data_IF_462260506348
#
_entry.id   IF_462260506348
#
_cell.length_a   1.000
_cell.length_b   1.000
_cell.length_c   1.000
_cell.angle_alpha   90.00
_cell.angle_beta   90.00
_cell.angle_gamma   90.00
#
_symmetry.space_group_name_H-M   'P 1'
#
loop_
_entity.id
_entity.type
_entity.pdbx_description
1 polymer ?
#
# COMPACT_ATOMS: atom_id res chain seq x y z
N UNK A 1 11.59 -31.72 15.65
CA UNK A 1 11.50 -29.72 16.00
C UNK A 1 10.21 -29.77 16.68
N UNK A 2 10.22 -29.46 17.45
CA UNK A 2 8.93 -29.26 18.60
C UNK A 2 8.61 -27.20 17.53
N UNK A 3 7.29 -27.49 17.41
CA UNK A 3 6.86 -26.14 16.89
C UNK A 3 6.95 -24.99 18.10
N UNK A 4 7.55 -23.89 17.77
CA UNK A 4 7.73 -22.64 18.63
C UNK A 4 6.45 -22.32 19.00
N UNK A 5 6.31 -22.15 20.78
CA UNK A 5 5.30 -21.36 21.52
C UNK A 5 4.67 -20.70 21.13
N UNK A 6 3.24 -20.01 20.92
CA UNK A 6 2.48 -18.91 19.97
C UNK A 6 3.19 -17.94 20.75
N UNK A 7 3.63 -17.41 21.97
CA UNK A 7 4.08 -16.54 22.62
C UNK A 7 5.47 -16.11 21.89
N UNK A 8 6.40 -16.51 21.06
CA UNK A 8 7.63 -16.30 20.62
C UNK A 8 8.09 -15.33 19.69
N UNK A 9 6.71 -15.42 18.60
CA UNK A 9 7.18 -15.05 17.73
C UNK A 9 6.41 -13.55 17.09
N UNK A 10 7.17 -12.73 17.10
CA UNK A 10 7.35 -10.96 16.99
C UNK A 10 5.55 -11.20 15.91
N UNK A 11 4.44 -10.10 16.31
CA UNK A 11 3.35 -10.41 15.79
C UNK A 11 4.20 -9.43 14.06
N UNK A 12 4.57 -8.34 14.36
CA UNK A 12 5.21 -7.70 13.59
C UNK A 12 6.47 -8.68 12.34
N UNK A 13 5.56 -10.16 11.64
CA UNK A 13 6.57 -10.67 10.83
C UNK A 13 7.00 -9.55 9.75
N UNK A 14 7.83 -9.92 9.11
CA UNK A 14 8.23 -9.11 7.93
C UNK A 14 7.84 -10.64 6.39
N UNK A 15 7.64 -10.23 5.32
CA UNK A 15 7.17 -10.78 4.37
C UNK A 15 8.40 -11.95 3.52
N UNK A 16 8.23 -12.80 2.99
CA UNK A 16 9.66 -13.71 2.75
C UNK A 16 9.57 -13.26 1.10
N UNK A 17 11.26 -13.64 0.91
CA UNK A 17 11.42 -13.42 -0.63
C UNK A 17 11.66 -14.57 -1.02
N UNK A 18 10.68 -15.25 -1.73
CA UNK A 18 11.02 -16.48 -2.38
C UNK A 18 10.72 -16.61 -3.68
N UNK A 19 11.41 -17.73 -4.60
CA UNK A 19 11.06 -18.20 -5.79
C UNK A 19 9.86 -19.07 -6.32
N UNK A 20 9.00 -19.92 -4.97
CA UNK A 20 8.32 -20.57 -4.52
C UNK A 20 7.07 -20.02 -4.96
N UNK A 21 5.85 -20.65 -5.19
CA UNK A 21 4.83 -20.25 -5.44
C UNK A 21 4.00 -19.59 -4.04
N UNK A 22 3.47 -18.08 -4.45
CA UNK A 22 2.80 -17.64 -3.11
C UNK A 22 2.01 -18.30 -2.87
N UNK A 23 1.81 -18.37 -1.02
CA UNK A 23 0.41 -18.79 -0.67
C UNK A 23 -0.89 -18.47 -0.89
N UNK A 24 -0.72 -17.23 -1.04
CA UNK A 24 -2.07 -16.06 -1.14
C UNK A 24 -2.45 -16.86 -2.68
N UNK A 25 -3.65 -17.25 -2.80
CA UNK A 25 -4.84 -16.88 -3.66
C UNK A 25 -4.64 -15.72 -4.93
N UNK A 26 -4.00 -15.77 -6.15
CA UNK A 26 -3.85 -15.22 -7.33
C UNK A 26 -4.53 -15.39 -8.38
N UNK A 27 -4.71 -14.34 -9.20
CA UNK A 27 -5.48 -14.20 -10.29
C UNK A 27 -4.94 -13.42 -11.71
N UNK A 28 -4.77 -13.52 -12.83
CA UNK A 28 -4.42 -12.72 -14.00
C UNK A 28 -5.59 -12.76 -14.13
N UNK A 29 -5.35 -11.39 -14.40
CA UNK A 29 -6.83 -10.09 -15.04
C UNK A 29 -6.47 -9.73 -16.44
N UNK A 30 -6.89 -9.44 -17.71
CA UNK A 30 -6.68 -8.36 -18.66
C UNK A 30 -8.09 -7.79 -18.69
N UNK A 31 -8.40 -6.55 -18.25
CA UNK A 31 -9.21 -5.43 -18.45
C UNK A 31 -10.02 -5.15 -20.35
N UNK A 32 -11.02 -5.40 -19.96
CA UNK A 32 -11.82 -5.41 -21.34
C UNK A 32 -12.09 -3.63 -21.62
N UNK A 33 -12.05 -3.37 -23.13
CA UNK A 33 -13.09 -1.88 -22.95
C UNK A 33 -13.81 -1.16 -21.86
N UNK A 34 -13.71 -0.50 -21.39
CA UNK A 34 -14.56 0.46 -19.84
C UNK A 34 -14.86 1.41 -20.77
N UNK A 35 -16.51 1.97 -20.37
CA UNK A 35 -17.65 2.92 -20.81
C UNK A 35 -16.80 4.13 -20.46
N UNK A 36 -16.83 5.23 -21.29
CA UNK A 36 -15.66 6.64 -20.58
C UNK A 36 -16.52 7.44 -19.70
N UNK A 37 -15.88 8.21 -18.72
CA UNK A 37 -16.65 8.56 -17.23
C UNK A 37 -17.48 9.86 -18.37
N UNK A 38 -18.57 9.72 -17.75
CA UNK A 38 -19.42 10.62 -17.77
C UNK A 38 -20.35 10.25 -19.15
N UNK A 39 -20.24 8.58 -19.73
CA UNK A 39 -21.13 7.82 -20.34
C UNK A 39 -22.24 7.66 -19.42
N UNK A 40 -23.60 7.73 -20.29
CA UNK A 40 -24.85 6.27 -19.10
C UNK A 40 -24.36 5.16 -18.65
N UNK A 41 -23.73 4.90 -19.53
CA UNK A 41 -22.94 3.37 -19.44
C UNK A 41 -21.83 2.98 -18.12
N UNK A 42 -21.01 4.14 -18.15
CA UNK A 42 -20.57 4.56 -16.88
C UNK A 42 -21.38 5.06 -15.51
N UNK A 43 -21.94 5.57 -15.94
CA UNK A 43 -22.85 6.45 -14.36
C UNK A 43 -23.86 5.05 -14.05
N UNK A 44 -24.31 4.30 -14.82
CA UNK A 44 -25.21 3.34 -14.89
C UNK A 44 -24.37 1.92 -14.12
N UNK A 45 -23.19 1.56 -14.19
CA UNK A 45 -22.17 0.71 -13.71
C UNK A 45 -21.62 1.55 -12.54
N UNK A 46 -21.34 2.20 -12.48
CA UNK A 46 -21.20 2.87 -11.15
C UNK A 46 -22.46 2.89 -9.82
N UNK A 47 -23.23 3.27 -10.19
CA UNK A 47 -24.60 3.51 -9.65
C UNK A 47 -24.73 1.65 -9.26
N UNK A 48 -24.62 0.24 -9.71
CA UNK A 48 -24.32 -0.81 -9.69
C UNK A 48 -23.78 -1.03 -8.10
N UNK A 49 -22.30 -0.58 -8.68
CA UNK A 49 -21.39 -0.76 -7.86
C UNK A 49 -21.34 0.14 -6.55
N UNK A 50 -22.25 1.21 -6.38
CA UNK A 50 -22.36 2.10 -4.95
C UNK A 50 -24.07 1.66 -4.27
N UNK A 51 -24.91 0.72 -4.95
CA UNK A 51 -26.03 -0.09 -4.87
C UNK A 51 -24.71 -1.01 -3.42
N UNK A 52 -24.07 -1.72 -4.08
CA UNK A 52 -23.44 -3.46 -3.86
C UNK A 52 -22.86 -2.90 -2.46
N UNK A 53 -21.94 -1.58 -2.34
CA UNK A 53 -21.10 -0.92 -1.28
C UNK A 53 -22.50 -0.70 -0.36
N UNK A 54 -23.43 0.24 -0.70
CA UNK A 54 -24.20 0.29 0.63
C UNK A 54 -25.01 -0.70 1.12
N UNK A 55 -25.38 -1.67 0.58
CA UNK A 55 -25.97 -3.22 0.86
C UNK A 55 -24.66 -4.07 1.57
N UNK A 56 -23.45 -3.73 1.22
CA UNK A 56 -22.63 -4.41 2.59
C UNK A 56 -22.14 -3.51 3.49
N UNK A 57 -22.58 -2.29 3.44
CA UNK A 57 -22.95 -1.54 4.73
C UNK A 57 -21.36 -0.81 4.42
N UNK A 58 -20.96 -0.23 3.44
CA UNK A 58 -19.77 1.08 3.60
C UNK A 58 -20.10 2.40 3.92
N UNK A 59 -19.68 2.33 5.17
CA UNK A 59 -19.88 3.47 5.61
C UNK A 59 -19.06 5.00 5.26
N UNK A 60 -18.05 4.36 4.98
CA UNK A 60 -16.66 5.31 4.33
C UNK A 60 -15.89 5.19 3.65
N UNK A 61 -15.53 5.29 2.71
CA UNK A 61 -13.98 4.77 1.71
C UNK A 61 -13.30 6.35 2.06
N UNK A 62 -11.67 5.29 2.37
CA UNK A 62 -10.46 6.54 2.23
C UNK A 62 -9.53 5.84 1.18
N UNK A 63 -9.17 7.34 0.46
CA UNK A 63 -8.50 7.22 -0.31
C UNK A 63 -6.93 7.27 0.83
N UNK A 64 -5.78 6.31 0.28
CA UNK A 64 -4.87 6.51 1.58
C UNK A 64 -3.62 6.22 0.40
N UNK A 65 -2.64 7.32 0.09
CA UNK A 65 -1.80 7.55 -0.84
C UNK A 65 -0.19 7.72 -0.18
N UNK A 66 0.82 7.21 -1.06
CA UNK A 66 2.20 6.55 -0.48
C UNK A 66 2.68 7.24 -1.63
N UNK A 67 3.19 8.80 -1.50
CA UNK A 67 3.93 9.21 -2.70
C UNK A 67 5.62 8.88 -2.24
N UNK A 68 6.96 8.87 -2.89
CA UNK A 68 7.96 9.50 -2.06
C UNK A 68 8.27 11.25 -1.61
N UNK A 69 7.80 11.46 -1.17
CA UNK A 69 8.06 13.10 -0.94
C UNK A 69 9.30 12.98 0.37
N UNK A 70 10.09 14.32 -0.41
CA UNK A 70 11.55 14.61 0.48
C UNK A 70 12.76 14.17 0.07
N UNK A 71 13.62 13.76 0.85
CA UNK A 71 15.19 13.50 0.38
C UNK A 71 14.97 11.91 -0.11
N UNK A 72 13.97 11.38 0.19
CA UNK A 72 14.13 10.12 -0.54
C UNK A 72 14.16 9.95 -1.65
N UNK A 73 13.94 10.87 -2.54
CA UNK A 73 14.24 10.86 -3.95
C UNK A 73 15.92 10.46 -4.83
N UNK A 74 16.58 10.79 -3.83
CA UNK A 74 18.27 10.36 -3.85
C UNK A 74 18.34 8.73 -3.27
N UNK A 75 17.63 7.57 -2.28
CA UNK A 75 17.75 6.58 -2.27
C UNK A 75 17.51 5.75 -3.27
N UNK A 76 16.36 6.21 -3.88
CA UNK A 76 15.35 5.41 -4.66
C UNK A 76 16.43 5.45 -6.03
N UNK A 77 17.36 6.70 -6.78
CA UNK A 77 18.06 6.89 -7.54
C UNK A 77 19.31 6.00 -7.47
N UNK A 78 19.78 6.41 -6.50
CA UNK A 78 20.87 5.29 -6.13
C UNK A 78 20.56 4.21 -6.13
N UNK A 79 19.45 3.29 -6.27
CA UNK A 79 19.31 2.04 -5.84
C UNK A 79 19.11 1.48 -7.49
N UNK A 80 18.32 2.31 -8.34
CA UNK A 80 18.12 2.31 -9.88
C UNK A 80 19.62 2.03 -9.96
N UNK A 81 20.40 2.96 -9.89
CA UNK A 81 21.77 3.42 -10.08
C UNK A 81 22.87 1.94 -10.07
N UNK A 82 22.74 1.15 -9.12
CA UNK A 82 23.17 -0.06 -8.80
C UNK A 82 22.99 -0.88 -9.39
N UNK A 83 21.17 -1.17 -9.71
CA UNK A 83 20.84 -1.78 -10.78
C UNK A 83 21.51 -1.74 -11.88
N UNK A 84 20.93 -0.81 -12.50
CA UNK A 84 22.00 -0.59 -13.72
C UNK A 84 23.37 0.31 -14.10
N UNK A 85 24.07 -0.31 -13.50
CA UNK A 85 25.29 0.33 -13.48
C UNK A 85 25.84 1.04 -14.63
N UNK A 86 25.79 0.40 -15.45
CA UNK A 86 25.86 1.13 -17.06
C UNK A 86 25.04 1.62 -17.78
N UNK A 87 23.65 2.26 -17.31
CA UNK A 87 22.85 3.14 -17.64
C UNK A 87 23.67 4.34 -18.70
N UNK A 88 22.90 4.71 -19.37
CA UNK A 88 23.38 5.44 -20.70
C UNK A 88 22.98 7.05 -20.06
N UNK A 89 23.52 8.21 -20.39
CA UNK A 89 23.19 9.52 -20.42
C UNK A 89 21.35 9.31 -20.39
N UNK A 90 21.09 8.98 -21.46
CA UNK A 90 19.67 9.09 -21.70
C UNK A 90 18.99 8.13 -20.61
N UNK A 91 19.12 7.28 -20.13
CA UNK A 91 18.46 6.25 -18.73
C UNK A 91 18.34 6.56 -17.86
N UNK A 92 20.26 7.36 -17.26
CA UNK A 92 19.72 8.15 -15.74
C UNK A 92 19.30 9.61 -15.53
N UNK A 93 18.63 9.83 -17.28
CA UNK A 93 17.54 10.89 -17.00
C UNK A 93 16.60 10.74 -16.92
N UNK A 94 15.93 9.75 -17.54
CA UNK A 94 14.77 9.07 -17.12
C UNK A 94 14.38 8.52 -15.88
N UNK A 95 15.16 7.84 -15.69
CA UNK A 95 15.19 7.25 -13.62
C UNK A 95 15.00 8.67 -13.52
N UNK A 96 15.90 9.76 -13.02
CA UNK A 96 15.45 11.18 -12.42
C UNK A 96 14.05 11.45 -12.58
N UNK A 97 13.60 11.52 -13.76
CA UNK A 97 12.54 11.92 -13.81
C UNK A 97 11.37 11.56 -13.22
N UNK A 98 11.37 10.48 -13.25
CA UNK A 98 10.16 9.12 -12.44
C UNK A 98 10.70 9.75 -10.99
N UNK A 99 11.62 9.92 -10.59
CA UNK A 99 11.65 10.16 -8.89
C UNK A 99 11.21 11.27 -8.71
N UNK A 100 11.74 12.50 -9.80
CA UNK A 100 10.37 14.23 -9.36
C UNK A 100 9.81 13.93 -9.75
N UNK A 101 8.82 13.34 -10.62
CA UNK A 101 7.02 12.93 -10.56
C UNK A 101 6.84 12.06 -9.23
N UNK A 102 7.66 11.05 -9.06
CA UNK A 102 6.88 10.22 -7.60
C UNK A 102 7.04 11.24 -6.62
N UNK A 103 7.75 12.40 -6.37
CA UNK A 103 7.38 13.31 -5.53
C UNK A 103 6.51 14.47 -5.74
N UNK A 104 5.89 14.53 -6.74
CA UNK A 104 4.58 15.25 -7.42
C UNK A 104 3.67 14.87 -6.90
N UNK A 105 2.38 15.30 -7.73
CA UNK A 105 1.21 14.97 -7.91
C UNK A 105 0.48 13.85 -9.10
N UNK A 106 1.83 13.24 -9.63
CA UNK A 106 1.40 12.28 -10.97
C UNK A 106 1.80 11.26 -10.20
N UNK A 107 0.79 9.95 -10.11
CA UNK A 107 1.05 8.87 -9.57
C UNK A 107 -0.05 8.96 -7.80
N UNK A 108 -0.80 10.22 -7.38
CA UNK A 108 -1.70 10.46 -5.98
C UNK A 108 -3.24 10.58 -6.74
N UNK A 109 -3.87 10.18 -5.54
CA UNK A 109 -5.11 10.52 -5.42
C UNK A 109 -5.29 11.82 -5.05
N UNK A 110 -6.01 12.32 -6.77
CA UNK A 110 -5.88 13.72 -7.23
C UNK A 110 -7.48 13.88 -5.99
N UNK A 111 -7.71 15.10 -6.02
CA UNK A 111 -9.16 15.57 -5.70
C UNK A 111 -10.05 15.60 -6.75
N UNK A 112 -9.72 15.57 -8.22
CA UNK A 112 -11.25 15.48 -8.88
C UNK A 112 -10.98 13.79 -8.99
N UNK A 113 -10.32 12.58 -8.45
CA UNK A 113 -10.28 11.35 -8.89
C UNK A 113 -11.46 11.12 -7.46
N UNK A 114 -11.11 11.42 -6.51
CA UNK A 114 -12.04 11.48 -5.01
C UNK A 114 -13.23 11.92 -5.74
N UNK A 115 -13.32 13.06 -6.05
CA UNK A 115 -14.60 13.77 -6.17
C UNK A 115 -15.40 12.67 -7.43
N UNK A 116 -14.78 12.61 -8.46
CA UNK A 116 -15.69 11.50 -9.65
C UNK A 116 -16.11 10.67 -8.81
N UNK A 117 -14.90 10.07 -7.95
CA UNK A 117 -15.50 8.37 -7.49
C UNK A 117 -16.60 8.57 -6.05
N UNK A 118 -16.74 9.96 -5.69
CA UNK A 118 -18.00 9.89 -4.53
C UNK A 118 -18.95 10.11 -5.12
N UNK A 119 -18.90 11.11 -6.11
CA UNK A 119 -20.45 11.25 -7.18
C UNK A 119 -20.78 10.17 -8.11
N UNK A 120 -20.00 9.22 -8.40
CA UNK A 120 -20.25 8.11 -9.34
C UNK A 120 -20.56 7.01 -8.35
N UNK A 121 -20.72 6.80 -7.23
CA UNK A 121 -21.25 5.54 -6.20
C UNK A 121 -22.44 5.91 -5.86
N UNK A 122 -22.46 7.43 -5.19
CA UNK A 122 -23.61 7.97 -3.93
C UNK A 122 -24.79 8.43 -5.62
N UNK A 123 -26.45 8.30 -4.92
CA UNK A 123 -27.47 8.48 -5.69
C UNK A 123 -28.50 8.88 -4.54
N UNK A 124 -29.61 10.21 -5.02
CA UNK A 124 -30.29 10.52 -4.31
C UNK A 124 -31.25 9.53 -3.02
N UNK A 125 -31.39 8.19 -3.59
CA UNK A 125 -32.09 7.50 -2.74
C UNK A 125 -31.29 6.68 -1.93
N UNK A 126 -29.96 6.55 -2.09
CA UNK A 126 -29.00 5.59 -0.96
C UNK A 126 -28.15 6.45 0.50
N UNK A 127 -28.09 6.13 1.28
CA UNK A 127 -26.95 6.72 1.88
C UNK A 127 -25.65 7.02 1.90
N UNK A 128 -25.13 8.46 1.85
CA UNK A 128 -23.86 8.64 1.18
C UNK A 128 -23.20 8.12 1.63
N UNK A 129 -21.91 7.86 1.04
CA UNK A 129 -20.99 7.30 1.36
C UNK A 129 -19.55 8.19 0.83
N UNK A 130 -19.13 8.61 2.16
CA UNK A 130 -17.68 9.39 1.60
C UNK A 130 -16.60 9.00 1.44
N UNK A 131 -15.83 9.69 0.24
CA UNK A 131 -14.71 9.38 -0.11
C UNK A 131 -13.21 10.09 0.75
N UNK A 132 -13.22 10.13 1.15
CA UNK A 132 -12.06 10.78 2.17
C UNK A 132 -10.37 10.56 1.42
N UNK A 133 -9.68 11.54 1.44
CA UNK A 133 -8.32 11.72 1.18
C UNK A 133 -7.35 11.41 2.49
N UNK A 134 -6.93 10.77 2.67
CA UNK A 134 -5.87 10.33 3.66
C UNK A 134 -4.35 10.71 3.61
N UNK A 135 -4.00 12.02 4.20
CA UNK A 135 -2.42 12.61 3.93
C UNK A 135 -1.40 11.99 5.06
N UNK A 136 -0.37 11.69 4.85
CA UNK A 136 0.65 11.66 5.79
C UNK A 136 2.02 11.75 4.73
N UNK A 137 3.18 12.25 5.83
CA UNK A 137 4.46 11.94 5.48
C UNK A 137 4.90 11.46 3.77
N UNK A 138 4.04 10.48 3.86
CA UNK A 138 4.68 9.22 2.88
C UNK A 138 6.50 9.21 2.38
N UNK A 139 7.39 9.39 3.92
CA UNK A 139 8.51 8.59 3.67
C UNK A 139 8.60 7.44 3.38
N UNK A 140 9.63 7.25 2.94
CA UNK A 140 10.19 5.41 2.44
C UNK A 140 11.21 5.00 3.15
N UNK A 141 10.89 4.85 5.09
CA UNK A 141 11.35 4.72 6.06
C UNK A 141 10.49 3.74 6.94
N UNK A 142 11.06 3.08 7.77
CA UNK A 142 10.15 2.62 8.94
C UNK A 142 9.41 3.15 9.95
N UNK A 143 9.65 4.67 10.37
CA UNK A 143 9.03 5.64 11.34
C UNK A 143 8.15 6.66 10.59
N UNK A 144 8.36 6.97 9.11
CA UNK A 144 7.52 7.38 8.29
C UNK A 144 5.81 6.76 7.97
N UNK A 145 5.93 5.26 7.98
CA UNK A 145 5.43 4.61 7.66
C UNK A 145 4.45 4.15 9.27
N UNK A 146 5.13 3.88 10.42
CA UNK A 146 4.83 4.14 11.24
C UNK A 146 3.89 5.54 11.69
N UNK A 147 4.48 6.38 11.34
CA UNK A 147 3.33 7.31 11.67
C UNK A 147 2.37 7.84 11.18
N UNK A 148 2.50 7.63 9.76
CA UNK A 148 1.39 6.82 8.92
C UNK A 148 0.04 6.12 9.40
N UNK A 149 0.30 5.09 10.28
CA UNK A 149 -0.58 4.00 10.40
C UNK A 149 -1.28 4.34 11.61
N UNK A 150 -0.05 5.28 12.42
CA UNK A 150 -0.47 5.91 14.17
C UNK A 150 -1.42 6.90 13.73
N UNK A 151 -1.71 7.74 12.82
CA UNK A 151 -2.02 8.53 12.56
C UNK A 151 -3.64 8.39 11.50
N UNK A 152 -3.63 7.39 10.58
CA UNK A 152 -4.29 6.57 10.13
C UNK A 152 -5.74 5.96 11.33
N UNK A 153 -4.93 5.29 12.37
CA UNK A 153 -5.76 4.48 13.09
C UNK A 153 -6.36 5.83 14.40
N UNK A 154 -5.80 6.75 14.39
CA UNK A 154 -6.55 8.10 14.98
C UNK A 154 -7.37 8.86 14.06
N UNK A 155 -7.42 8.79 13.07
CA UNK A 155 -8.26 9.27 12.03
C UNK A 155 -9.88 8.43 12.20
N UNK A 156 -9.35 6.79 12.05
CA UNK A 156 -10.70 6.02 11.83
C UNK A 156 -11.31 6.16 12.90
N UNK A 157 -10.50 6.49 14.19
CA UNK A 157 -11.36 6.11 15.57
C UNK A 157 -12.37 7.26 15.54
N UNK A 158 -11.66 8.43 15.28
CA UNK A 158 -12.30 9.89 15.49
C UNK A 158 -13.59 9.77 14.61
N UNK A 159 -13.90 9.58 13.30
CA UNK A 159 -14.54 9.37 12.19
C UNK A 159 -15.25 7.81 11.71
N UNK A 160 -15.41 6.94 12.88
CA UNK A 160 -15.94 5.88 12.74
C UNK A 160 -17.19 5.68 12.25
N UNK A 161 -17.92 5.11 11.30
CA UNK A 161 -19.25 4.64 11.13
C UNK A 161 -19.61 4.18 12.41
N UNK A 162 -21.31 3.93 12.51
CA UNK A 162 -22.25 3.86 12.89
C UNK A 162 -21.75 2.51 13.09
N UNK A 163 -21.89 1.79 14.28
CA UNK A 163 -21.22 0.66 14.28
C UNK A 163 -22.31 -0.72 13.45
N UNK A 164 -21.71 -1.65 13.09
CA UNK A 164 -21.88 -2.66 11.76
C UNK A 164 -21.52 -1.98 10.54
N UNK A 165 -21.52 -0.81 10.60
CA UNK A 165 -21.09 -0.38 8.79
C UNK A 165 -19.50 -0.35 8.70
N UNK A 166 -18.74 -1.24 7.51
CA UNK A 166 -17.35 -0.59 7.73
C UNK A 166 -16.92 0.50 7.06
N UNK A 167 -15.52 0.30 6.81
CA UNK A 167 -15.01 1.42 6.39
C UNK A 167 -14.17 0.22 5.32
N UNK A 168 -14.11 1.14 4.09
CA UNK A 168 -12.81 0.54 3.09
C UNK A 168 -11.93 1.52 2.71
N UNK A 169 -10.78 0.90 2.78
CA UNK A 169 -9.61 1.83 2.77
C UNK A 169 -8.51 1.06 0.85
N UNK A 170 -8.21 1.93 0.40
CA UNK A 170 -7.79 2.09 -0.82
C UNK A 170 -6.20 2.33 -0.49
N UNK A 171 -5.53 1.80 -0.88
CA UNK A 171 -3.90 2.20 -0.70
C UNK A 171 -3.00 2.04 -1.73
N UNK A 172 -2.49 3.17 -1.92
CA UNK A 172 -1.84 3.52 -3.15
C UNK A 172 0.11 3.11 -2.48
N UNK A 173 0.71 2.48 -3.41
CA UNK A 173 1.82 2.20 -3.05
C UNK A 173 2.15 2.11 -1.48
N UNK A 174 3.47 2.84 -1.30
CA UNK A 174 3.73 2.49 0.13
C UNK A 174 2.12 2.33 1.35
N UNK A 175 1.02 2.78 0.83
CA UNK A 175 0.05 3.42 1.79
C UNK A 175 -0.56 1.52 2.00
N UNK A 176 -0.10 0.62 1.64
CA UNK A 176 -0.34 -0.31 1.67
C UNK A 176 0.14 -0.92 2.88
N UNK A 177 1.85 -0.56 2.74
CA UNK A 177 3.07 -1.16 3.85
C UNK A 177 2.59 -0.13 5.94
N UNK A 178 1.54 1.04 5.20
CA UNK A 178 1.33 1.56 6.48
C UNK A 178 -0.02 0.95 6.86
N UNK A 179 -1.19 0.07 6.04
CA UNK A 179 -1.79 -0.58 6.48
C UNK A 179 -1.73 -1.93 6.99
N UNK A 180 -0.74 -2.89 6.34
CA UNK A 180 -0.21 -3.43 6.95
C UNK A 180 0.55 -3.61 8.58
N UNK A 181 1.49 -2.42 8.66
CA UNK A 181 1.40 -2.05 10.22
C UNK A 181 0.03 -1.45 11.66
N UNK A 182 -0.51 -0.89 10.20
CA UNK A 182 -2.13 -0.48 11.41
C UNK A 182 -3.12 -1.97 11.51
N UNK A 183 -2.81 -2.96 10.73
CA UNK A 183 -3.53 -4.49 10.91
C UNK A 183 -2.45 -4.92 12.48
N UNK A 184 -1.33 -5.14 12.06
CA UNK A 184 -0.83 -5.91 13.34
C UNK A 184 -1.00 -4.67 14.78
N UNK A 185 -1.16 -3.45 14.40
CA UNK A 185 -1.56 -2.52 15.74
C UNK A 185 -2.40 -2.91 16.06
N UNK A 186 -4.02 -3.00 15.53
CA UNK A 186 -5.17 -3.29 15.70
C UNK A 186 -5.73 -4.76 16.36
N UNK A 187 -4.48 -6.19 15.64
CA UNK A 187 -4.47 -7.51 16.05
C UNK A 187 -4.85 -7.77 17.74
N UNK A 188 -4.97 -6.78 18.43
CA UNK A 188 -5.38 -6.85 20.31
C UNK A 188 -3.96 -7.80 20.87
N UNK A 189 -2.75 -7.16 20.37
CA UNK A 189 -1.46 -7.84 20.85
C UNK A 189 -0.92 -6.99 21.30
N UNK A 190 -1.22 -6.32 23.07
CA UNK A 190 -0.81 -5.36 23.91
C UNK A 190 0.78 -5.35 23.53
N UNK A 191 1.12 -6.51 23.93
CA UNK A 191 2.95 -6.72 24.36
C UNK A 191 3.60 -6.24 22.68
N UNK A 192 2.97 -6.52 21.66
CA UNK A 192 3.39 -6.12 20.03
C UNK A 192 3.76 -4.47 20.46
N UNK A 193 2.14 -3.99 20.87
CA UNK A 193 1.55 -2.95 20.49
C UNK A 193 2.84 -2.06 21.53
N UNK A 194 2.90 -2.49 23.11
CA UNK A 194 3.68 -1.69 23.99
C UNK A 194 5.39 -1.69 23.44
N UNK A 195 6.16 -2.96 22.85
CA UNK A 195 6.93 -3.09 21.96
C UNK A 195 7.32 -1.78 20.37
N UNK A 196 6.37 -1.90 20.24
CA UNK A 196 6.38 -0.89 18.75
C UNK A 196 6.01 0.94 19.40
N UNK A 197 5.50 1.32 20.14
CA UNK A 197 5.83 2.23 21.07
C UNK A 197 6.84 2.34 21.56
N UNK A 198 7.53 1.44 22.56
CA UNK A 198 8.48 1.55 23.10
C UNK A 198 9.98 2.15 21.86
N UNK A 199 9.68 1.20 21.30
CA UNK A 199 10.67 1.17 20.48
C UNK A 199 10.76 3.04 19.22
N UNK A 200 9.77 3.66 19.24
CA UNK A 200 9.54 4.90 18.80
C UNK A 200 9.53 6.26 19.83
N UNK A 201 9.81 6.10 20.98
CA UNK A 201 8.99 6.83 22.46
C UNK A 201 10.13 8.15 21.72
N UNK A 202 11.41 7.92 21.45
CA UNK A 202 12.09 9.03 21.59
C UNK A 202 11.76 9.62 20.35
N UNK A 203 11.02 9.13 19.31
CA UNK A 203 10.72 10.32 18.26
C UNK A 203 9.22 11.03 18.68
N UNK A 204 8.52 10.52 19.26
CA UNK A 204 7.10 11.27 20.15
C UNK A 204 7.45 11.83 21.48
N UNK A 205 8.08 11.61 21.72
CA UNK A 205 8.31 12.09 23.54
C UNK A 205 9.89 12.21 23.64
N UNK A 206 10.28 13.25 24.28
CA UNK A 206 11.77 13.61 24.90
C UNK A 206 11.92 12.94 26.20
N UNK A 207 12.57 11.72 26.54
CA UNK A 207 12.94 11.44 27.76
C UNK A 207 13.08 11.87 28.73
N UNK A 208 14.00 13.15 28.61
CA UNK A 208 14.87 14.20 29.38
C UNK A 208 13.79 14.95 30.02
N UNK A 209 13.36 15.55 29.39
CA UNK A 209 12.67 16.61 30.10
C UNK A 209 10.86 16.81 30.10
N UNK A 210 10.63 15.05 30.00
CA UNK A 210 9.06 15.02 29.41
C UNK A 210 8.50 15.51 28.71
N UNK A 211 8.48 15.93 28.01
CA UNK A 211 8.09 17.09 26.82
C UNK A 211 7.25 16.03 25.82
N UNK A 212 6.27 15.81 25.30
CA UNK A 212 5.16 15.68 23.86
C UNK A 212 5.52 16.49 22.58
N UNK A 213 6.25 15.63 21.70
CA UNK A 213 6.48 16.55 20.99
C UNK A 213 5.27 16.18 19.61
N UNK A 214 5.07 14.79 19.75
CA UNK A 214 3.93 14.46 18.56
C UNK A 214 2.85 13.60 19.42
N UNK A 215 1.45 14.70 19.66
CA UNK A 215 0.70 14.56 20.84
C UNK A 215 -0.17 13.24 20.14
N UNK A 216 -0.34 12.73 19.11
CA UNK A 216 -1.37 11.38 18.50
C UNK A 216 -0.81 10.44 18.79
N UNK A 217 0.45 10.10 18.96
CA UNK A 217 1.42 8.86 19.23
C UNK A 217 0.73 8.70 20.64
N UNK A 218 0.55 9.21 21.78
CA UNK A 218 0.46 9.00 23.01
C UNK A 218 -1.00 9.05 22.95
N UNK A 219 -1.72 9.55 22.38
CA UNK A 219 -3.19 9.62 22.35
C UNK A 219 -3.62 7.93 21.42
N UNK A 220 -2.98 7.46 20.87
CA UNK A 220 -3.18 6.30 20.27
C UNK A 220 -2.71 5.12 21.11
N UNK A 221 -1.64 5.43 21.47
CA UNK A 221 -0.96 3.88 22.45
C UNK A 221 -1.71 4.08 23.61
N UNK A 222 -2.36 5.12 24.14
CA UNK A 222 -3.11 5.06 25.18
C UNK A 222 -4.30 4.49 24.97
N UNK A 223 -4.92 5.04 23.81
CA UNK A 223 -6.24 4.39 23.82
C UNK A 223 -6.17 3.06 23.30
N UNK A 224 -4.71 2.23 22.61
CA UNK A 224 -4.64 0.89 22.04
C UNK A 224 -4.51 0.22 23.49
N UNK A 225 -3.88 0.37 24.66
CA UNK A 225 -3.75 -0.08 25.72
C UNK A 225 -4.88 -0.21 26.54
N UNK A 226 -6.17 0.80 26.54
CA UNK A 226 -7.24 1.12 27.46
C UNK A 226 -8.30 -0.01 26.36
N UNK A 227 -8.80 -0.03 24.87
CA UNK A 227 -9.72 -0.68 24.37
C UNK A 227 -8.65 -0.73 23.09
N UNK A 228 -7.70 -2.40 23.10
CA UNK A 228 -7.50 -2.94 21.88
C UNK A 228 -7.96 -3.25 20.90
N UNK A 229 -9.33 -3.17 20.96
CA UNK A 229 -10.21 -3.95 19.87
C UNK A 229 -10.72 -2.63 19.24
N UNK A 230 -10.78 -1.14 19.55
CA UNK A 230 -10.85 0.20 19.26
C UNK A 230 -11.84 0.33 17.81
N UNK A 231 -11.59 -0.16 16.78
CA UNK A 231 -12.30 -0.93 15.82
C UNK A 231 -12.88 -2.12 15.46
N UNK A 232 -13.11 -2.69 16.95
CA UNK A 232 -13.47 -4.37 16.36
C UNK A 232 -14.98 -4.46 15.64
N UNK A 233 -16.34 -3.28 16.10
CA UNK A 233 -17.23 -3.30 15.83
C UNK A 233 -17.49 -2.26 14.57
N UNK A 234 -15.89 -2.34 13.49
CA UNK A 234 -16.13 -1.27 12.18
C UNK A 234 -15.08 -2.36 11.51
N UNK A 235 -15.65 -3.07 10.53
CA UNK A 235 -15.01 -4.05 9.64
C UNK A 235 -14.09 -3.48 8.50
N UNK A 236 -12.90 -3.35 8.73
CA UNK A 236 -11.85 -2.67 8.05
C UNK A 236 -11.50 -3.83 6.35
N UNK A 237 -12.20 -2.86 5.61
CA UNK A 237 -11.74 -3.88 4.15
C UNK A 237 -10.43 -3.01 3.51
N UNK A 238 -9.77 -3.66 3.27
CA UNK A 238 -8.58 -2.93 2.66
C UNK A 238 -8.22 -3.58 0.96
N UNK A 239 -7.66 -2.31 0.38
CA UNK A 239 -7.11 -2.48 -1.08
C UNK A 239 -5.86 -1.92 -0.90
N UNK A 240 -4.95 -2.60 -1.87
CA UNK A 240 -3.72 -2.01 -2.71
C UNK A 240 -3.55 -2.24 -3.78
N UNK A 241 -3.20 -1.33 -3.77
CA UNK A 241 -2.40 -0.69 -5.74
C UNK A 241 -1.27 -0.39 -5.93
N UNK A 242 -0.53 -1.59 -6.43
CA UNK A 242 0.90 -1.27 -6.53
C UNK A 242 1.84 -1.57 -5.37
N UNK A 243 1.67 -1.98 -4.02
CA UNK A 243 2.08 -1.77 -2.97
C UNK A 243 3.36 -3.34 -2.79
N UNK A 244 4.77 -2.34 -2.33
CA UNK A 244 5.78 -3.50 -2.68
C UNK A 244 5.75 -4.16 -1.04
N UNK A 245 5.66 -5.60 -1.45
CA UNK A 245 5.91 -6.54 -0.99
C UNK A 245 7.12 -6.52 0.87
N UNK A 246 6.43 -5.97 1.67
CA UNK A 246 7.33 -5.89 2.72
C UNK A 246 6.77 -6.27 4.25
N UNK A 247 5.83 -5.88 4.87
CA UNK A 247 5.56 -6.11 6.19
C UNK A 247 4.46 -7.37 6.32
N UNK A 248 4.08 -8.10 7.21
CA UNK A 248 3.29 -9.41 7.23
C UNK A 248 1.71 -8.72 7.51
N UNK A 249 0.96 -9.34 7.39
CA UNK A 249 -0.37 -8.45 7.77
C UNK A 249 -0.98 -9.71 9.10
N UNK A 250 -1.69 -8.90 9.79
CA UNK A 250 -2.44 -9.58 10.41
C UNK A 250 -4.10 -9.82 10.88
N UNK A 251 -4.21 -10.89 10.22
CA UNK A 251 -5.78 -11.63 10.18
C UNK A 251 -6.57 -10.78 11.03
N UNK A 252 -6.13 -10.51 12.20
CA UNK A 252 -7.36 -10.34 13.67
C UNK A 252 -7.35 -8.56 13.02
N UNK A 253 -6.50 -8.06 12.57
CA UNK A 253 -6.41 -6.73 11.84
C UNK A 253 -7.39 -5.80 10.96
N UNK A 254 -7.99 -6.73 10.41
CA UNK A 254 -8.72 -6.28 8.92
C UNK A 254 -9.71 -7.51 8.50
N UNK A 255 -11.02 -7.30 7.84
CA UNK A 255 -11.67 -8.28 7.59
C UNK A 255 -11.50 -8.60 6.51
N UNK A 256 -11.23 -7.67 4.81
CA UNK A 256 -10.90 -8.94 3.39
C UNK A 256 -9.55 -7.93 3.04
N UNK A 257 -9.24 -8.23 2.21
CA UNK A 257 -7.65 -7.92 1.88
C UNK A 257 -7.43 -8.04 0.21
N UNK A 258 -7.08 -6.83 -0.82
CA UNK A 258 -7.34 -7.54 -2.07
C UNK A 258 -6.03 -6.53 -2.31
N UNK A 259 -5.20 -6.92 -3.24
CA UNK A 259 -3.84 -6.78 -4.17
C UNK A 259 -4.27 -7.01 -5.38
N UNK A 260 -4.23 -4.99 -5.95
CA UNK A 260 -3.80 -4.80 -7.10
C UNK A 260 -2.48 -4.87 -7.82
N UNK A 261 -2.22 -5.49 -9.03
CA UNK A 261 -0.47 -5.59 -9.37
C UNK A 261 -0.79 -5.44 -10.72
N UNK A 262 -0.21 -4.27 -11.26
CA UNK A 262 -0.27 -4.15 -12.47
C UNK A 262 0.81 -5.04 -13.32
N UNK A 263 1.20 -6.31 -13.84
CA UNK A 263 1.90 -7.22 -13.87
C UNK A 263 1.62 -7.74 -15.19
N UNK A 264 2.50 -7.70 -16.45
CA UNK A 264 2.69 -8.86 -17.51
C UNK A 264 3.78 -9.80 -17.08
N UNK A 265 2.47 -11.30 -17.52
CA UNK A 265 4.14 -12.61 -17.57
C UNK A 265 5.41 -12.39 -18.37
N UNK A 266 6.11 -12.91 -17.61
CA UNK A 266 7.14 -12.87 -18.88
C UNK A 266 7.99 -14.34 -19.23
N UNK A 267 8.17 -14.85 -19.96
CA UNK A 267 8.89 -15.98 -20.97
C UNK A 267 9.62 -16.70 -20.08
N UNK A 268 9.83 -17.48 -19.92
CA UNK A 268 10.28 -18.50 -18.85
C UNK A 268 10.22 -18.32 -17.35
N UNK A 269 9.30 -17.34 -17.11
CA UNK A 269 9.14 -17.21 -15.29
C UNK A 269 7.20 -17.95 -15.39
N UNK A 270 7.37 -17.95 -13.61
CA UNK A 270 5.76 -18.37 -13.86
C UNK A 270 5.41 -16.79 -13.22
N UNK A 271 3.88 -16.75 -13.75
CA UNK A 271 2.63 -15.81 -13.95
C UNK A 271 3.12 -14.54 -12.03
N UNK A 272 3.32 -15.57 -11.50
CA UNK A 272 3.62 -14.79 -9.79
C UNK A 272 4.77 -13.95 -9.50
N UNK A 273 6.16 -14.01 -10.63
CA UNK A 273 7.22 -13.37 -10.95
C UNK A 273 7.28 -12.18 -11.63
N UNK A 274 8.33 -11.25 -11.32
CA UNK A 274 8.83 -10.48 -12.14
C UNK A 274 10.12 -10.86 -12.31
N UNK A 275 10.46 -10.46 -13.82
CA UNK A 275 11.98 -10.46 -14.10
C UNK A 275 13.15 -9.50 -13.05
N UNK A 276 14.08 -10.45 -12.98
CA UNK A 276 15.37 -9.60 -12.71
C UNK A 276 16.76 -9.94 -13.19
N UNK A 277 18.02 -9.09 -13.49
CA UNK A 277 17.12 -7.60 -13.77
C UNK A 277 16.85 -7.26 -15.02
N UNK A 278 15.75 -6.44 -15.16
CA UNK A 278 15.04 -6.30 -15.85
C UNK A 278 15.95 -4.70 -17.19
N UNK A 279 15.39 -5.16 -18.56
CA UNK A 279 15.79 -4.62 -19.32
C UNK A 279 15.29 -2.84 -19.06
N UNK A 280 16.57 -2.04 -19.65
CA UNK A 280 16.50 -0.53 -19.87
C UNK A 280 14.48 -0.08 -20.46
N UNK A 281 15.12 -0.69 -21.24
CA UNK A 281 13.99 0.00 -22.37
C UNK A 281 12.41 -0.96 -22.09
N UNK A 282 12.93 -2.17 -21.32
CA UNK A 282 11.48 -2.95 -20.78
C UNK A 282 10.97 -1.77 -19.10
N UNK A 283 11.69 -1.58 -19.14
CA UNK A 283 11.26 -0.14 -17.61
C UNK A 283 10.83 1.13 -18.47
N UNK A 284 11.48 1.54 -19.52
CA UNK A 284 11.22 2.98 -19.98
C UNK A 284 9.21 2.32 -20.58
N UNK A 285 9.22 1.18 -20.97
CA UNK A 285 7.86 0.94 -21.66
C UNK A 285 6.80 0.17 -20.71
N UNK A 286 7.45 -0.30 -19.50
CA UNK A 286 6.91 -0.48 -18.71
C UNK A 286 5.85 -1.94 -18.91
N UNK A 287 7.26 -2.95 -19.74
CA UNK A 287 7.09 -3.89 -20.45
C UNK A 287 6.25 -5.23 -19.60
N UNK A 288 6.88 -5.43 -18.12
CA UNK A 288 6.81 -5.58 -17.55
C UNK A 288 5.71 -5.89 -16.34
N UNK A 289 4.49 -4.37 -16.63
CA UNK A 289 3.82 -3.89 -15.74
C UNK A 289 4.55 -2.96 -14.39
N UNK A 290 4.40 -2.95 -13.77
CA UNK A 290 4.78 -1.93 -12.43
C UNK A 290 6.05 -2.08 -12.23
N UNK A 291 7.22 -1.80 -12.85
CA UNK A 291 8.76 -1.65 -12.19
C UNK A 291 8.70 -0.58 -10.50
N UNK A 292 7.84 0.28 -10.57
CA UNK A 292 8.20 0.95 -9.03
C UNK A 292 7.99 0.16 -8.12
N UNK A 293 6.68 -0.80 -8.07
CA UNK A 293 6.81 -2.22 -7.33
C UNK A 293 7.49 -2.89 -6.91
N UNK A 294 8.43 -3.59 -8.25
CA UNK A 294 9.48 -4.18 -8.61
C UNK A 294 10.81 -4.08 -7.43
N UNK A 295 11.02 -2.43 -7.67
CA UNK A 295 11.76 -1.80 -7.11
C UNK A 295 11.89 -1.75 -5.64
N UNK A 296 10.49 -1.10 -5.29
CA UNK A 296 10.23 -0.89 -3.91
C UNK A 296 10.56 -1.97 -2.84
N UNK A 297 10.57 -3.47 -3.58
CA UNK A 297 10.89 -4.57 -2.77
C UNK A 297 11.89 -4.74 -1.57
N UNK A 298 11.97 -5.41 -0.78
CA UNK A 298 12.59 -5.97 0.26
C UNK A 298 14.27 -4.50 0.50
N UNK A 299 14.27 -3.25 0.55
CA UNK A 299 15.47 -2.45 0.61
C UNK A 299 15.54 -1.36 0.25
N UNK A 300 14.75 -0.63 -0.01
CA UNK A 300 15.09 0.73 -0.88
C UNK A 300 15.06 1.82 0.18
N UNK A 301 14.83 1.51 1.92
CA UNK A 301 14.88 2.34 3.03
C UNK A 301 15.34 3.24 2.81
N UNK A 302 15.00 4.89 2.50
CA UNK A 302 16.12 6.16 2.69
C UNK A 302 16.14 6.22 4.35
N UNK A 303 17.34 6.41 4.54
CA UNK A 303 17.78 6.49 5.88
C UNK A 303 17.68 7.99 6.46
N UNK A 304 17.14 8.30 7.53
CA UNK A 304 16.33 9.58 7.97
C UNK A 304 18.16 10.12 7.94
N UNK A 305 17.89 11.14 8.43
CA UNK A 305 19.05 12.62 7.83
C UNK A 305 19.61 11.86 9.64
N UNK A 306 20.93 11.70 9.80
CA UNK A 306 21.50 11.39 10.87
C UNK A 306 21.65 12.83 11.88
N UNK A 307 21.44 13.81 11.42
CA UNK A 307 21.44 15.52 11.84
C UNK A 307 19.88 15.23 12.85
N UNK A 308 19.44 14.59 12.55
CA UNK A 308 17.68 13.94 12.90
C UNK A 308 18.01 12.90 13.53
N UNK A 309 18.91 12.96 14.82
CA UNK A 309 19.47 11.67 15.05
C UNK A 309 18.15 10.77 16.05
N UNK A 310 17.23 11.31 16.63
CA UNK A 310 15.94 10.78 17.08
C UNK A 310 15.34 10.11 16.14
N UNK A 311 15.36 10.62 14.97
CA UNK A 311 14.26 9.93 13.71
C UNK A 311 15.31 8.98 13.50
N UNK A 312 16.21 8.96 13.11
CA UNK A 312 17.30 7.62 12.79
C UNK A 312 17.31 6.93 13.69
N UNK A 313 17.38 7.10 15.12
CA UNK A 313 17.18 6.04 15.99
C UNK A 313 16.08 5.15 16.32
N UNK A 314 14.60 6.00 16.47
CA UNK A 314 13.40 5.63 16.18
C UNK A 314 13.58 4.45 14.88
N UNK A 315 13.81 5.25 13.75
CA UNK A 315 13.70 4.22 12.61
C UNK A 315 14.37 2.74 12.91
N UNK A 316 15.95 2.86 13.18
CA UNK A 316 16.82 2.04 13.61
C UNK A 316 16.12 0.99 14.56
N UNK A 317 15.53 1.20 15.67
CA UNK A 317 14.42 0.21 16.45
C UNK A 317 13.12 -0.40 15.84
N UNK A 318 12.75 0.21 14.94
CA UNK A 318 11.65 -0.43 14.27
C UNK A 318 12.44 -1.40 13.17
N UNK A 319 13.29 -1.05 12.80
CA UNK A 319 14.00 -2.26 11.84
C UNK A 319 14.47 -3.12 12.65
N UNK A 320 15.17 -3.66 13.86
CA UNK A 320 15.40 -4.53 14.88
C UNK A 320 13.91 -5.01 14.60
N UNK A 321 12.69 -4.66 15.02
CA UNK A 321 11.78 -5.07 15.49
C UNK A 321 10.54 -5.38 14.29
N UNK A 322 10.77 -4.69 13.13
CA UNK A 322 9.90 -4.74 11.80
C UNK A 322 11.02 -5.71 10.76
N UNK A 323 11.95 -6.00 10.76
CA UNK A 323 12.81 -7.03 10.13
C UNK A 323 13.54 -8.21 10.91
N UNK A 324 13.18 -8.78 11.99
CA UNK A 324 14.08 -9.78 13.18
C UNK A 324 14.21 -10.72 12.19
N UNK A 325 13.47 -11.23 11.64
CA UNK A 325 13.20 -12.33 10.91
C UNK A 325 13.58 -12.57 9.82
N UNK A 326 14.23 -11.27 8.91
CA UNK A 326 14.23 -11.24 7.57
C UNK A 326 15.99 -11.59 7.69
N UNK A 327 16.68 -12.74 6.88
CA UNK A 327 18.23 -13.02 7.02
C UNK A 327 18.57 -11.51 6.48
N UNK A 328 19.92 -11.25 7.32
CA UNK A 328 20.75 -10.40 7.24
C UNK A 328 21.25 -10.60 5.51
N UNK A 329 21.42 -11.58 4.39
CA UNK A 329 21.28 -12.16 3.18
C UNK A 329 21.14 -10.60 1.98
N UNK A 330 22.03 -10.81 1.28
CA UNK A 330 22.11 -10.23 -0.16
C UNK A 330 20.80 -9.41 -0.85
N UNK A 331 20.56 -8.06 -0.61
CA UNK A 331 19.74 -7.73 -1.38
C UNK A 331 18.67 -8.40 -2.81
N UNK A 332 20.00 -8.53 -3.51
CA UNK A 332 19.63 -9.06 -4.87
C UNK A 332 19.42 -10.65 -4.82
N UNK A 333 19.90 -11.48 -3.81
CA UNK A 333 18.80 -12.06 -3.81
C UNK A 333 17.42 -12.36 -3.64
N UNK A 334 16.94 -11.10 -3.18
CA UNK A 334 15.65 -10.83 -3.00
C UNK A 334 14.70 -10.10 -4.06
N UNK A 335 15.72 -9.43 -4.85
CA UNK A 335 15.42 -8.94 -6.55
C UNK A 335 15.33 -10.43 -7.19
N UNK A 336 16.28 -11.18 -7.14
CA UNK A 336 16.07 -12.30 -8.47
C UNK A 336 14.66 -13.08 -7.71
N UNK A 337 14.28 -13.60 -6.70
CA UNK A 337 13.31 -13.54 -6.43
C UNK A 337 12.28 -13.57 -7.09
N UNK A 338 11.84 -12.07 -7.44
CA UNK A 338 11.16 -11.64 -7.78
C UNK A 338 9.71 -11.48 -7.36
N UNK A 339 9.74 -11.38 -6.16
CA UNK A 339 8.10 -11.66 -5.81
C UNK A 339 7.76 -10.76 -5.19
N UNK A 340 6.32 -10.49 -6.38
CA UNK A 340 5.49 -9.54 -6.19
C UNK A 340 4.11 -9.90 -5.78
N UNK A 341 3.73 -11.19 -5.37
CA UNK A 341 2.71 -11.30 -4.79
C UNK A 341 2.92 -11.59 -3.36
N UNK A 342 1.57 -10.53 -2.77
CA UNK A 342 1.81 -10.79 -1.38
C UNK A 342 1.63 -12.14 -0.38
N UNK A 343 1.59 -12.49 1.08
CA UNK A 343 1.52 -13.42 1.43
C UNK A 343 0.33 -14.23 1.96
N UNK A 344 -0.40 -13.05 2.30
CA UNK A 344 -1.96 -12.50 2.37
C UNK A 344 -2.51 -12.06 1.36
N UNK A 345 -4.08 -12.62 2.01
CA UNK A 345 -5.44 -12.06 1.07
C UNK A 345 -5.31 -12.33 -0.74
N UNK A 346 -6.15 -11.78 -1.24
CA UNK A 346 -6.39 -12.01 -2.79
C UNK A 346 -5.77 -11.01 -3.42
N UNK A 347 -5.03 -11.89 -4.59
CA UNK A 347 -4.09 -10.70 -5.59
C UNK A 347 -4.45 -11.19 -6.64
N UNK A 348 -4.75 -10.12 -7.72
CA UNK A 348 -5.30 -9.52 -8.88
C UNK A 348 -4.02 -9.05 -9.78
N UNK A 349 -3.43 -9.83 -10.48
CA UNK A 349 -2.21 -9.38 -11.41
C UNK A 349 -2.83 -8.67 -12.57
N UNK A 350 -2.88 -7.56 -12.89
CA UNK A 350 -3.77 -7.25 -13.96
C UNK A 350 -2.94 -6.89 -14.96
N UNK A 351 -3.09 -7.08 -16.25
CA UNK A 351 -2.38 -6.39 -17.66
C UNK A 351 -3.12 -5.17 -18.12
N UNK A 352 -3.27 -3.88 -17.81
CA UNK A 352 -3.59 -3.06 -18.46
C UNK A 352 -3.45 -2.52 -19.58
N UNK A 353 -2.67 -3.27 -20.15
CA UNK A 353 -2.41 -2.99 -21.60
C UNK A 353 -1.24 -2.03 -21.90
N UNK A 354 -0.51 -1.81 -23.14
CA UNK A 354 0.53 -1.06 -23.25
C UNK A 354 0.18 0.53 -22.65
N UNK A 355 1.13 0.90 -21.99
CA UNK A 355 1.37 2.13 -21.41
C UNK A 355 1.58 3.20 -22.22
N UNK A 356 0.51 4.32 -22.48
CA UNK A 356 0.86 5.28 -23.52
C UNK A 356 1.43 6.35 -22.56
N UNK A 357 2.79 7.44 -23.84
CA UNK A 357 2.83 8.69 -23.38
C UNK A 357 4.51 8.08 -22.15
N UNK A 358 5.39 9.13 -22.15
CA UNK A 358 6.46 8.66 -21.50
C UNK A 358 6.58 8.54 -20.35
N UNK A 359 7.88 8.04 -19.69
CA UNK A 359 8.02 6.97 -18.61
C UNK A 359 7.86 7.75 -17.14
N UNK A 360 7.90 9.46 -17.25
CA UNK A 360 7.02 10.27 -16.21
C UNK A 360 6.19 9.98 -16.17
N UNK A 361 5.33 10.23 -17.42
CA UNK A 361 3.87 10.59 -16.75
C UNK A 361 3.70 9.06 -16.64
N UNK A 362 3.53 7.75 -16.95
CA UNK A 362 3.24 5.99 -16.33
C UNK A 362 4.11 5.96 -15.16
N UNK A 363 4.74 6.47 -15.05
CA UNK A 363 5.69 5.89 -13.30
C UNK A 363 6.66 4.85 -13.83
N UNK A 364 6.74 4.07 -14.79
CA UNK A 364 7.54 3.03 -15.31
C UNK A 364 5.88 1.76 -14.25
N UNK A 365 4.87 2.55 -15.01
CA UNK A 365 3.67 1.54 -14.91
C UNK A 365 3.23 1.56 -13.68
N UNK A 366 3.72 2.24 -12.52
CA UNK A 366 2.84 2.92 -11.67
C UNK A 366 1.99 2.89 -11.65
N UNK A 367 1.85 4.09 -12.20
CA UNK A 367 0.51 5.14 -12.40
C UNK A 367 -0.89 4.99 -12.75
N UNK A 368 -1.05 4.03 -12.61
CA UNK A 368 -2.24 3.19 -13.74
C UNK A 368 -3.10 3.04 -12.72
N UNK A 369 -2.32 2.83 -11.16
CA UNK A 369 -3.60 2.50 -10.04
C UNK A 369 -4.58 3.73 -10.12
N UNK A 370 -3.78 5.06 -10.17
CA UNK A 370 -4.81 6.62 -9.96
C UNK A 370 -5.35 7.03 -10.88
N UNK A 371 -5.01 6.32 -12.20
CA UNK A 371 -5.71 6.93 -13.20
C UNK A 371 -6.94 6.68 -13.14
N UNK A 372 -7.69 7.77 -13.69
CA UNK A 372 -9.43 7.60 -13.61
C UNK A 372 -9.62 6.98 -14.28
N UNK A 373 -9.81 6.62 -16.05
CA UNK A 373 -10.04 5.44 -16.77
C UNK A 373 -9.78 4.50 -16.27
N UNK A 374 -9.29 4.07 -15.17
CA UNK A 374 -9.66 2.45 -14.24
C UNK A 374 -10.45 2.56 -13.32
N UNK A 375 -10.96 3.69 -12.92
CA UNK A 375 -12.07 3.69 -11.57
C UNK A 375 -13.06 2.77 -11.56
N UNK A 376 -13.87 2.52 -12.79
CA UNK A 376 -15.08 1.62 -12.86
C UNK A 376 -14.40 0.55 -12.97
N UNK A 377 -13.41 0.01 -13.37
CA UNK A 377 -12.71 -1.42 -13.59
C UNK A 377 -12.74 -1.87 -11.71
N UNK A 378 -11.39 -1.12 -11.30
CA UNK A 378 -11.13 -1.46 -9.91
C UNK A 378 -12.42 -1.01 -9.19
N UNK A 379 -13.07 -0.31 -8.87
CA UNK A 379 -14.72 -0.30 -8.23
C UNK A 379 -15.61 -1.67 -8.18
N UNK A 380 -15.54 -2.20 -9.50
CA UNK A 380 -16.00 -3.45 -9.87
C UNK A 380 -15.56 -4.56 -9.44
N UNK A 381 -14.25 -4.77 -9.90
CA UNK A 381 -13.36 -6.30 -9.13
C UNK A 381 -13.63 -5.84 -7.61
N UNK A 382 -13.36 -4.64 -6.83
CA UNK A 382 -13.73 -4.26 -5.18
C UNK A 382 -15.26 -5.46 -5.00
N UNK A 383 -15.89 -4.56 -5.69
CA UNK A 383 -17.40 -5.45 -5.43
C UNK A 383 -17.76 -6.85 -5.70
N UNK A 384 -17.28 -6.76 -6.80
CA UNK A 384 -17.27 -8.18 -7.14
C UNK A 384 -16.09 -9.35 -5.93
N UNK A 385 -15.58 -9.00 -5.68
CA UNK A 385 -14.33 -10.06 -5.10
C UNK A 385 -14.84 -9.94 -3.70
N UNK A 386 -15.10 -8.38 -2.86
CA UNK A 386 -15.48 -8.62 -1.56
C UNK A 386 -16.98 -8.46 -1.36
N UNK A 387 -18.18 -7.62 -2.21
CA UNK A 387 -19.31 -8.12 -2.01
C UNK A 387 -20.56 -8.87 -3.00
N UNK A 388 -20.23 -9.42 -3.77
CA UNK A 388 -20.41 -10.41 -4.57
C UNK A 388 -21.19 -9.46 -5.69
N UNK A 389 -20.75 -8.52 -5.97
CA UNK A 389 -21.65 -7.86 -7.30
C UNK A 389 -21.37 -8.91 -8.29
N UNK A 390 -22.78 -9.18 -8.78
CA UNK A 390 -22.72 -10.22 -9.89
C UNK A 390 -22.24 -9.44 -11.29
N UNK A 391 -21.35 -10.59 -12.00
CA UNK A 391 -20.97 -9.92 -13.44
C UNK A 391 -22.30 -9.62 -14.56
N UNK A 392 -23.20 -9.07 -14.19
CA UNK A 392 -24.75 -8.38 -15.19
C UNK A 392 -24.31 -9.19 -16.42
N UNK A 393 -25.21 -9.48 -17.11
CA UNK A 393 -24.40 -10.09 -18.48
C UNK A 393 -24.13 -8.77 -19.25
N UNK A 394 -23.15 -8.66 -19.83
CA UNK A 394 -22.13 -8.36 -20.88
C UNK A 394 -22.55 -7.98 -22.01
#
# INVERSE_FOLDING_TARGET
>A
MPEPSPSETSPFRHQDYTDSRPRGPHYTLCPGAHPPIGSDAFAKRMDRVGACLDAAGVGAIYLVHGTFVGDDAAGVVGELARVFPKASRAARRAIRQIVDKLSGEVGNYSGPFAEIFEQSINSPDRPHIPVRRFHWSSENHHLGRADGAVRLIHELVRRKPPAGRRILLLGHSHAGNVFALMTNLLAGNRDAVEQFFKATEIYYSWPVVHCVDVPVWIRVRDMLRRWPTALAEVPLDMVTFGTPVRYGWSDNGYSRLLHFINHRPCEGLPEYRAAFPPRLDDVTKAAGGDYVQQFGIAGTNTMPSVFAWRTWLADHRLNSLLQKDLPPENRRSRFRAGTIVPDAGTTLLVDYGPVQGDVSQHLAGHAVYTSRQWLLFHAEEIARRFYALDAGDE
#
